data_IF_050461553768
#
_entry.id   IF_050461553768
#
_cell.length_a   1.000
_cell.length_b   1.000
_cell.length_c   1.000
_cell.angle_alpha   90.00
_cell.angle_beta   90.00
_cell.angle_gamma   90.00
#
_symmetry.space_group_name_H-M   'P 1'
#
loop_
_entity.id
_entity.type
_entity.pdbx_description
1 polymer ?
#
# COMPACT_ATOMS: atom_id res chain seq x y z
N UNK A 1 10.91 -7.74 1.14
CA UNK A 1 9.93 -6.80 0.46
C UNK A 1 9.63 -6.67 -0.88
N UNK A 2 8.79 -6.37 -1.81
CA UNK A 2 8.50 -6.43 -2.90
C UNK A 2 8.92 -5.03 -3.48
N UNK A 3 8.71 -5.01 -5.04
CA UNK A 3 8.80 -3.36 -5.52
C UNK A 3 7.39 -2.33 -5.22
N UNK A 4 6.44 -3.47 -5.08
CA UNK A 4 4.95 -2.93 -5.17
C UNK A 4 5.17 -2.67 -3.91
N UNK A 5 5.64 -3.37 -2.72
CA UNK A 5 5.18 -3.28 -0.72
C UNK A 5 6.44 -1.70 -0.86
N UNK A 6 7.29 -1.70 -1.27
CA UNK A 6 8.22 -0.31 -1.31
C UNK A 6 7.46 0.88 -1.53
N UNK A 7 6.57 0.56 -2.96
CA UNK A 7 6.54 2.10 -3.45
C UNK A 7 5.08 2.11 -2.81
N UNK A 8 4.01 1.27 -2.29
CA UNK A 8 2.70 1.84 -1.42
C UNK A 8 3.35 2.10 0.01
N UNK A 9 4.32 2.02 0.55
CA UNK A 9 4.87 2.31 1.17
C UNK A 9 5.29 4.00 1.01
N UNK A 10 6.22 4.59 0.52
CA UNK A 10 6.05 5.30 -0.36
C UNK A 10 5.09 6.29 -0.70
N UNK A 11 3.76 5.74 -0.69
CA UNK A 11 2.48 6.76 -0.80
C UNK A 11 2.14 6.92 0.02
N UNK A 12 2.32 6.35 1.32
CA UNK A 12 1.75 6.36 2.60
C UNK A 12 0.64 5.44 3.20
N UNK A 13 0.77 3.70 2.55
CA UNK A 13 0.78 2.35 3.36
C UNK A 13 1.40 2.24 4.07
N UNK A 14 1.49 1.23 5.26
CA UNK A 14 1.72 1.31 6.43
C UNK A 14 2.73 0.12 6.31
N UNK A 15 4.16 0.28 6.51
CA UNK A 15 4.96 -1.10 6.56
C UNK A 15 4.27 -2.39 7.30
N UNK A 16 3.87 -2.38 8.29
CA UNK A 16 3.05 -3.83 8.31
C UNK A 16 1.80 -4.21 7.86
N UNK A 17 1.38 -3.37 7.10
CA UNK A 17 0.33 -4.02 6.13
C UNK A 17 0.50 -3.79 4.84
N UNK A 18 1.27 -3.42 4.27
CA UNK A 18 1.83 -3.14 2.82
C UNK A 18 1.74 -4.57 2.14
N UNK A 19 2.53 -6.05 2.67
CA UNK A 19 2.66 -7.34 2.40
C UNK A 19 1.24 -7.56 1.95
N UNK A 20 0.20 -7.42 2.91
CA UNK A 20 -1.24 -7.81 3.13
C UNK A 20 -1.87 -7.19 2.01
N UNK A 21 -1.76 -5.96 2.09
CA UNK A 21 -2.61 -5.03 1.27
C UNK A 21 -2.27 -5.80 -0.60
N UNK A 22 -1.25 -6.01 -0.44
CA UNK A 22 -0.01 -6.86 -2.02
C UNK A 22 -0.98 -7.93 -1.89
N UNK A 23 -1.05 -9.10 -1.03
CA UNK A 23 -1.72 -10.27 -1.06
C UNK A 23 -3.10 -10.71 -1.18
N UNK A 24 -3.81 -9.73 -0.53
CA UNK A 24 -5.23 -9.34 -0.29
C UNK A 24 -6.16 -8.90 -1.70
N UNK A 25 -5.28 -7.74 -2.21
CA UNK A 25 -5.84 -7.56 -3.44
C UNK A 25 -5.60 -8.45 -4.62
N UNK A 26 -4.74 -9.16 -4.96
CA UNK A 26 -4.39 -10.61 -5.35
C UNK A 26 -5.21 -10.81 -5.10
N UNK A 27 -5.61 -11.63 -4.19
CA UNK A 27 -6.82 -12.78 -3.70
C UNK A 27 -7.98 -11.96 -4.25
N UNK A 28 -7.99 -11.15 -3.89
CA UNK A 28 -10.12 -10.55 -4.36
C UNK A 28 -10.06 -10.20 -5.88
N UNK A 29 -8.83 -10.51 -6.50
CA UNK A 29 -9.00 -9.63 -7.99
C UNK A 29 -9.19 -7.52 -7.83
N UNK A 30 -8.66 -7.36 -6.85
CA UNK A 30 -9.27 -5.58 -6.41
C UNK A 30 -7.90 -5.15 -7.27
N UNK A 31 -7.55 -4.11 -7.78
CA UNK A 31 -6.56 -3.31 -8.34
C UNK A 31 -6.04 -2.81 -6.72
N UNK A 32 -4.61 -3.15 -6.52
CA UNK A 32 -3.70 -2.76 -6.11
C UNK A 32 -3.85 -1.51 -5.24
N UNK A 33 -3.89 0.04 -6.79
CA UNK A 33 -4.58 1.04 -6.12
C UNK A 33 -5.73 1.58 -5.33
N UNK A 34 -6.79 0.45 -5.96
CA UNK A 34 -8.20 0.71 -5.46
C UNK A 34 -7.81 0.30 -3.99
N UNK A 35 -7.88 -0.80 -3.37
CA UNK A 35 -7.01 -1.20 -2.39
C UNK A 35 -6.40 -0.05 -1.12
N UNK A 36 -5.49 0.66 -2.14
CA UNK A 36 -4.58 1.29 -0.97
C UNK A 36 -5.16 2.85 -0.93
N UNK A 37 -6.59 3.34 -1.75
CA UNK A 37 -7.36 4.39 -1.72
C UNK A 37 -8.57 3.95 -0.34
N UNK A 38 -8.59 3.28 -0.46
CA UNK A 38 -9.41 2.47 0.47
C UNK A 38 -8.73 2.28 1.73
N UNK A 39 -7.49 1.42 2.08
CA UNK A 39 -6.80 1.91 3.69
C UNK A 39 -6.73 3.38 4.02
N UNK A 40 -6.04 4.18 3.16
CA UNK A 40 -6.05 5.46 3.20
C UNK A 40 -7.22 6.26 3.67
N UNK A 41 -8.19 5.80 3.26
CA UNK A 41 -9.45 7.00 3.66
C UNK A 41 -10.06 6.39 4.74
N UNK A 42 -9.98 4.94 5.01
CA UNK A 42 -10.25 4.75 6.50
C UNK A 42 -9.61 4.67 7.59
N UNK A 43 -8.30 4.12 7.43
CA UNK A 43 -7.64 4.10 8.38
C UNK A 43 -6.18 5.27 8.31
N UNK A 44 -6.16 5.81 7.72
CA UNK A 44 -5.01 6.81 7.29
C UNK A 44 -3.51 5.84 7.26
N UNK A 45 -4.10 5.36 6.10
CA UNK A 45 -2.64 3.90 5.75
C UNK A 45 -2.93 2.57 6.38
N UNK A 46 -3.96 2.07 6.66
CA UNK A 46 -4.29 0.73 6.73
C UNK A 46 -3.82 0.78 8.59
N UNK A 47 -3.89 1.69 9.39
CA UNK A 47 -3.97 1.15 10.94
C UNK A 47 -5.04 1.05 11.14
N UNK A 48 -4.34 -0.37 12.54
CA UNK A 48 -5.26 -1.23 13.36
C UNK A 48 -5.93 -0.57 14.56
N UNK A 49 -7.44 0.47 14.26
CA UNK A 49 -7.39 1.20 15.25
C UNK A 49 -9.09 1.31 15.26
N UNK A 50 -9.64 1.35 16.31
CA UNK A 50 -11.50 1.72 16.06
C UNK A 50 -11.37 2.92 15.46
N UNK A 51 -13.08 2.94 14.91
CA UNK A 51 -13.70 3.79 14.46
C UNK A 51 -13.93 5.04 15.60
N UNK A 52 -14.72 5.92 14.72
CA UNK A 52 -15.61 7.20 16.25
C UNK A 52 -17.20 7.02 15.58
N UNK A 53 -17.33 5.70 15.26
CA UNK A 53 -19.00 6.03 15.19
C UNK A 53 -19.55 5.87 16.59
N UNK A 54 -20.81 6.51 16.44
CA UNK A 54 -21.48 7.14 17.49
C UNK A 54 -22.51 6.06 18.11
N UNK A 55 -21.58 5.23 18.74
CA UNK A 55 -21.65 3.93 19.48
C UNK A 55 -22.48 4.54 20.68
N UNK A 56 -22.93 3.58 21.98
CA UNK A 56 -23.44 3.27 23.05
C UNK A 56 -22.35 3.92 24.37
N UNK A 57 -21.73 2.92 24.37
CA UNK A 57 -20.92 1.97 24.81
C UNK A 57 -19.17 1.67 24.49
N UNK A 58 -19.08 1.31 23.29
CA UNK A 58 -18.13 0.76 22.65
C UNK A 58 -17.25 1.37 22.61
N UNK A 59 -15.58 1.10 22.59
CA UNK A 59 -14.30 1.89 21.94
C UNK A 59 -14.29 2.94 20.70
N UNK A 60 -14.20 3.65 21.05
CA UNK A 60 -14.07 4.95 20.15
C UNK A 60 -12.82 5.73 20.07
N UNK A 61 -12.00 5.14 18.98
CA UNK A 61 -10.56 5.32 18.58
C UNK A 61 -9.55 4.73 19.35
N UNK A 62 -8.20 4.57 19.49
CA UNK A 62 -7.31 3.53 19.72
C UNK A 62 -7.10 2.95 19.21
N UNK A 63 -5.93 1.57 19.45
CA UNK A 63 -5.76 0.58 19.14
C UNK A 63 -6.57 -0.74 19.04
N UNK A 64 -6.93 -1.27 17.86
CA UNK A 64 -7.40 -2.74 18.10
C UNK A 64 -6.64 -3.75 18.81
N UNK A 65 -6.84 -4.29 19.73
CA UNK A 65 -6.24 -5.88 19.50
C UNK A 65 -7.34 -6.52 20.20
N UNK A 66 -6.30 -7.95 19.88
CA UNK A 66 -6.90 -9.07 20.31
C UNK A 66 -7.85 -8.81 21.27
N UNK A 67 -6.90 -8.58 22.91
CA UNK A 67 -7.93 -8.58 24.06
C UNK A 67 -9.16 -7.40 24.01
N UNK A 68 -8.79 -6.26 23.26
CA UNK A 68 -10.11 -5.16 23.58
C UNK A 68 -10.78 -5.37 22.89
N UNK A 69 -11.10 -6.30 21.25
CA UNK A 69 -11.20 -6.93 20.81
C UNK A 69 -12.14 -7.89 21.63
N UNK A 70 -12.05 -8.88 21.80
CA UNK A 70 -12.77 -10.10 22.57
C UNK A 70 -13.89 -9.16 23.63
N UNK A 71 -13.25 -7.76 24.19
CA UNK A 71 -14.43 -7.31 25.33
C UNK A 71 -14.84 -6.64 24.43
N UNK A 72 -14.85 -6.19 23.52
CA UNK A 72 -16.02 -5.30 22.24
C UNK A 72 -16.96 -6.30 22.04
N UNK A 73 -17.13 -7.19 21.19
CA UNK A 73 -17.53 -7.83 20.61
C UNK A 73 -18.67 -8.58 22.17
N UNK A 74 -17.81 -8.86 23.28
CA UNK A 74 -18.90 -9.36 24.14
C UNK A 74 -20.40 -8.85 24.65
N UNK A 75 -19.67 -7.06 24.46
CA UNK A 75 -20.69 -5.86 24.43
C UNK A 75 -21.05 -5.46 23.69
N UNK A 76 -21.12 -5.73 21.89
CA UNK A 76 -21.23 -5.02 20.70
C UNK A 76 -22.67 -4.69 20.30
N UNK A 77 -23.69 -6.06 21.07
CA UNK A 77 -24.68 -5.92 20.63
C UNK A 77 -25.78 -5.34 21.91
N UNK A 78 -25.11 -4.48 22.74
CA UNK A 78 -25.34 -3.82 23.99
C UNK A 78 -24.92 -2.01 23.21
N UNK A 79 -23.78 -2.37 22.72
CA UNK A 79 -23.06 -0.78 23.12
C UNK A 79 -23.41 -0.44 21.61
N UNK A 80 -23.37 -1.01 20.42
CA UNK A 80 -23.31 -0.80 18.99
C UNK A 80 -22.78 -1.23 18.54
N UNK A 81 -22.85 -1.29 16.97
CA UNK A 81 -20.94 -1.86 16.33
C UNK A 81 -20.14 -0.67 15.75
N UNK A 82 -18.60 -0.51 16.52
CA UNK A 82 -17.79 0.28 15.38
C UNK A 82 -17.08 -0.05 14.69
N UNK A 83 -16.47 0.61 13.81
CA UNK A 83 -15.66 0.76 12.86
C UNK A 83 -14.51 -0.34 13.52
N UNK A 84 -13.86 -1.15 12.52
CA UNK A 84 -12.84 -1.61 13.24
C UNK A 84 -11.76 -2.30 12.32
N UNK A 85 -10.67 -2.08 12.58
CA UNK A 85 -9.38 -2.10 12.39
C UNK A 85 -8.91 -1.55 10.57
N UNK A 86 -7.95 -1.84 9.55
CA UNK A 86 -7.62 -1.03 8.77
C UNK A 86 -8.58 -0.71 7.43
N UNK A 87 -9.94 -1.66 7.46
CA UNK A 87 -10.75 -1.72 6.65
C UNK A 87 -11.97 -0.87 7.20
N UNK A 88 -11.78 -0.71 8.15
CA UNK A 88 -13.15 0.03 9.21
C UNK A 88 -14.09 -0.96 8.85
N UNK A 89 -13.94 -1.72 9.70
CA UNK A 89 -15.81 -2.88 9.32
C UNK A 89 -16.34 -2.30 10.56
N UNK A 90 -17.51 -1.78 9.82
CA UNK A 90 -18.84 -1.23 10.86
C UNK A 90 -20.32 -2.25 10.95
N UNK A 91 -20.10 -2.79 10.20
CA UNK A 91 -21.30 -4.11 10.63
C UNK A 91 -20.84 -5.45 11.37
N UNK A 92 -22.32 -5.43 11.64
CA UNK A 92 -22.19 -6.66 12.42
C UNK A 92 -22.43 -7.67 11.93
N UNK A 93 -22.60 -7.78 10.48
CA UNK A 93 -22.73 -9.77 9.75
C UNK A 93 -21.04 -9.74 9.43
N UNK A 94 -20.47 -8.32 8.84
CA UNK A 94 -18.94 -8.09 8.20
C UNK A 94 -18.23 -8.77 9.53
N UNK A 95 -18.37 -8.00 10.37
CA UNK A 95 -17.00 -8.37 11.49
C UNK A 95 -17.50 -9.76 11.63
N UNK A 96 -18.32 -10.47 12.00
CA UNK A 96 -19.00 -11.83 12.42
C UNK A 96 -18.14 -12.91 11.16
N UNK A 97 -18.08 -12.22 9.85
CA UNK A 97 -17.56 -13.05 8.95
C UNK A 97 -16.38 -13.27 9.05
N UNK A 98 -15.62 -11.81 9.42
CA UNK A 98 -14.06 -11.72 9.92
C UNK A 98 -13.61 -12.54 10.57
N UNK A 99 -14.35 -12.83 11.95
CA UNK A 99 -14.32 -13.62 13.47
C UNK A 99 -14.33 -14.74 12.72
N UNK A 100 -15.35 -15.23 11.72
CA UNK A 100 -14.99 -17.02 11.52
C UNK A 100 -14.05 -16.92 10.32
N UNK A 101 -13.37 -15.82 10.18
CA UNK A 101 -11.95 -16.34 9.30
C UNK A 101 -11.01 -16.23 9.96
N UNK A 102 -11.00 -15.95 11.40
CA UNK A 102 -9.91 -16.10 12.36
C UNK A 102 -9.69 -14.53 13.29
N UNK A 103 -10.72 -13.71 13.00
CA UNK A 103 -10.49 -12.50 13.97
C UNK A 103 -10.55 -11.41 13.34
N UNK A 104 -11.64 -10.21 13.65
CA UNK A 104 -11.90 -8.85 13.05
C UNK A 104 -10.64 -8.27 13.35
N UNK A 105 -10.39 -8.69 14.52
CA UNK A 105 -9.30 -7.52 14.91
C UNK A 105 -7.57 -7.65 14.57
N UNK A 106 -7.82 -8.88 13.15
CA UNK A 106 -6.54 -9.00 13.09
C UNK A 106 -6.48 -8.58 11.42
N UNK A 107 -5.36 -7.51 11.14
CA UNK A 107 -4.77 -6.69 10.16
C UNK A 107 -5.22 -7.36 8.88
N UNK A 108 -4.47 -8.94 8.75
CA UNK A 108 -4.64 -9.56 7.35
C UNK A 108 -6.52 -10.26 7.07
N UNK A 109 -7.12 -10.54 8.04
CA UNK A 109 -8.30 -11.21 7.74
C UNK A 109 -8.91 -10.11 7.78
N UNK A 110 -9.15 -8.56 8.04
CA UNK A 110 -9.50 -7.52 8.33
C UNK A 110 -9.61 -7.05 6.87
N UNK A 111 -8.50 -6.88 6.30
CA UNK A 111 -8.26 -6.69 4.69
C UNK A 111 -8.53 -7.31 4.16
N UNK A 112 -8.52 -8.45 4.39
CA UNK A 112 -9.78 -9.54 2.91
C UNK A 112 -10.49 -9.20 3.07
N UNK A 113 -11.53 -9.59 4.29
CA UNK A 113 -13.07 -8.89 4.19
C UNK A 113 -13.28 -7.88 3.63
N UNK A 114 -12.55 -6.84 3.50
CA UNK A 114 -13.05 -5.24 2.62
C UNK A 114 -12.59 -5.21 1.75
N UNK A 115 -11.69 -6.01 1.07
CA UNK A 115 -11.56 -6.14 -0.30
C UNK A 115 -12.23 -6.88 -0.85
N UNK A 116 -12.77 -7.97 -0.34
CA UNK A 116 -14.06 -9.10 -1.27
C UNK A 116 -14.94 -8.12 -1.55
N UNK A 117 -15.48 -7.32 -0.32
CA UNK A 117 -16.44 -6.44 -0.58
C UNK A 117 -16.24 -5.52 -1.59
N UNK A 118 -15.52 -4.79 -1.45
CA UNK A 118 -15.12 -3.57 -2.48
C UNK A 118 -14.70 -4.37 -3.87
N UNK A 119 -14.08 -5.18 -4.11
CA UNK A 119 -13.76 -5.93 -5.09
C UNK A 119 -15.58 -6.30 -5.39
N UNK A 120 -16.46 -7.01 -4.87
CA UNK A 120 -17.98 -7.00 -5.51
C UNK A 120 -18.24 -6.13 -6.08
N UNK A 121 -18.63 -4.86 -5.38
CA UNK A 121 -18.88 -3.73 -5.67
C UNK A 121 -18.41 -3.00 -6.92
N UNK A 122 -16.87 -3.57 -7.16
CA UNK A 122 -16.21 -2.92 -8.22
C UNK A 122 -17.08 -3.54 -9.46
N UNK A 123 -17.11 -4.78 -9.35
CA UNK A 123 -17.05 -5.56 -10.69
C UNK A 123 -18.92 -5.54 -10.79
N UNK A 124 -19.65 -5.18 -10.04
CA UNK A 124 -21.13 -5.16 -9.99
C UNK A 124 -21.06 -3.67 -10.81
N UNK A 125 -20.72 -2.46 -10.49
CA UNK A 125 -21.13 -0.71 -10.49
C UNK A 125 -20.13 -0.25 -10.53
N UNK A 126 -18.52 -0.99 -11.01
CA UNK A 126 -16.95 0.49 -11.06
C UNK A 126 -17.32 0.77 -9.76
N UNK A 127 -16.00 1.54 -10.02
CA UNK A 127 -15.39 2.07 -9.12
C UNK A 127 -15.82 3.33 -8.00
N UNK A 128 -16.00 3.83 -8.78
CA UNK A 128 -17.01 5.67 -7.78
C UNK A 128 -17.97 5.11 -7.32
N UNK A 129 -18.89 4.03 -8.03
CA UNK A 129 -20.32 3.50 -7.56
C UNK A 129 -19.82 2.50 -6.08
N UNK A 130 -18.33 1.24 -5.93
CA UNK A 130 -18.20 1.00 -5.40
C UNK A 130 -17.72 1.43 -3.72
N UNK A 131 -16.95 2.51 -3.82
CA UNK A 131 -16.43 3.62 -2.94
C UNK A 131 -17.65 4.28 -2.15
N UNK A 132 -18.74 4.23 -2.83
CA UNK A 132 -20.19 4.98 -2.32
C UNK A 132 -20.91 3.79 -1.60
N UNK A 133 -21.18 3.06 -1.67
CA UNK A 133 -21.61 1.62 -1.67
C UNK A 133 -20.96 0.94 -0.19
N UNK A 134 -19.77 1.42 -0.58
CA UNK A 134 -18.30 0.57 0.82
C UNK A 134 -18.83 1.67 2.26
N UNK A 135 -19.09 3.11 1.74
CA UNK A 135 -19.38 4.52 2.96
C UNK A 135 -20.51 4.07 3.62
N UNK A 136 -21.80 4.26 2.60
CA UNK A 136 -23.31 4.04 2.56
C UNK A 136 -24.21 3.18 2.43
N UNK A 137 -23.69 2.44 2.21
CA UNK A 137 -23.87 1.46 1.44
C UNK A 137 -25.45 1.36 0.27
N UNK A 138 -25.31 2.68 -0.39
CA UNK A 138 -25.68 2.74 -1.38
C UNK A 138 -24.86 3.16 -2.73
N UNK A 139 -25.27 3.24 -3.71
CA UNK A 139 -24.59 3.88 -5.18
C UNK A 139 -24.78 4.83 -5.23
N UNK A 140 -23.71 6.35 -5.87
CA UNK A 140 -23.97 7.12 -6.13
C UNK A 140 -22.68 8.31 -6.04
N UNK A 141 -22.50 9.41 -6.68
CA UNK A 141 -21.62 10.30 -6.58
C UNK A 141 -21.11 11.11 -5.11
N UNK A 142 -20.97 10.29 -4.10
CA UNK A 142 -21.40 10.73 -2.53
C UNK A 142 -19.89 11.76 -2.31
N UNK A 143 -19.86 12.75 -1.70
CA UNK A 143 -18.45 13.33 -1.43
C UNK A 143 -17.26 12.36 -0.95
N UNK A 144 -17.40 11.51 -0.05
CA UNK A 144 -16.50 10.22 -0.26
C UNK A 144 -16.13 9.70 -1.16
N UNK A 145 -16.99 9.12 -2.08
CA UNK A 145 -16.81 8.75 -3.34
C UNK A 145 -15.79 9.63 -4.61
N UNK A 146 -16.41 10.76 -4.79
CA UNK A 146 -15.67 12.18 -5.34
C UNK A 146 -14.08 12.28 -4.86
N UNK A 147 -13.84 12.40 -3.25
CA UNK A 147 -12.93 12.21 -2.80
C UNK A 147 -11.87 11.02 -2.66
N UNK A 148 -12.60 9.95 -3.20
CA UNK A 148 -11.68 8.46 -3.61
C UNK A 148 -11.02 8.94 -4.66
N UNK A 149 -12.18 9.09 -5.83
CA UNK A 149 -11.86 8.75 -7.37
C UNK A 149 -10.55 9.94 -7.50
N UNK A 150 -10.58 11.31 -6.83
CA UNK A 150 -9.69 12.03 -6.96
C UNK A 150 -8.35 12.01 -6.34
N UNK A 151 -8.04 10.62 -5.53
CA UNK A 151 -6.79 10.16 -5.21
C UNK A 151 -6.57 9.12 -5.90
N UNK A 152 -7.18 8.54 -6.58
CA UNK A 152 -7.21 7.13 -7.54
C UNK A 152 -5.94 7.05 -8.71
N UNK A 153 -6.00 8.47 -9.14
CA UNK A 153 -4.60 8.33 -10.39
C UNK A 153 -3.14 8.49 -9.35
N UNK A 154 -3.10 9.08 -8.73
CA UNK A 154 -2.21 9.25 -7.59
C UNK A 154 -1.49 7.63 -7.56
N UNK A 155 -2.64 6.80 -7.00
CA UNK A 155 -2.25 5.27 -6.79
C UNK A 155 -2.03 5.20 -7.53
N UNK A 156 -2.26 4.58 -9.06
CA UNK A 156 -2.22 3.98 -9.85
C UNK A 156 -0.98 4.06 -10.82
N UNK A 157 -0.70 5.55 -10.32
CA UNK A 157 0.81 6.28 -11.09
C UNK A 157 1.84 5.18 -10.24
N UNK A 158 1.80 5.33 -8.83
CA UNK A 158 2.52 4.44 -7.42
C UNK A 158 2.40 2.90 -8.13
N UNK A 159 1.94 2.80 -7.96
CA UNK A 159 1.30 1.10 -8.68
C UNK A 159 2.00 0.62 -9.75
N UNK A 160 2.29 1.40 -11.37
CA UNK A 160 2.25 1.32 -12.79
C UNK A 160 4.05 1.15 -12.50
N UNK A 161 4.71 2.30 -11.67
CA UNK A 161 5.83 2.63 -11.81
C UNK A 161 6.57 1.64 -11.10
N UNK A 162 5.59 0.57 -10.28
CA UNK A 162 6.50 -0.40 -9.13
C UNK A 162 6.73 -1.94 -10.04
N UNK A 163 5.13 -1.77 -10.88
CA UNK A 163 5.46 -2.81 -12.32
C UNK A 163 6.55 -2.36 -13.14
N UNK A 164 6.52 -1.30 -13.88
CA UNK A 164 7.85 -0.88 -15.03
C UNK A 164 9.28 -1.62 -14.16
N UNK A 165 9.13 -0.56 -12.68
CA UNK A 165 10.50 -1.21 -12.25
C UNK A 165 10.93 -2.08 -12.55
N UNK A 166 9.94 -3.18 -12.01
CA UNK A 166 9.94 -4.84 -11.32
C UNK A 166 10.52 -5.16 -13.05
N UNK A 167 9.96 -4.71 -14.32
CA UNK A 167 10.58 -5.29 -15.24
C UNK A 167 11.82 -5.10 -16.04
N UNK A 168 11.90 -3.44 -15.97
CA UNK A 168 13.41 -2.84 -16.11
C UNK A 168 14.41 -4.09 -15.37
N UNK A 169 14.36 -4.37 -13.85
CA UNK A 169 15.17 -4.93 -12.99
C UNK A 169 15.30 -6.58 -13.11
N UNK A 170 14.63 -7.12 -14.32
CA UNK A 170 13.61 -8.37 -14.49
C UNK A 170 14.49 -8.86 -15.80
N UNK A 171 15.06 -7.95 -16.75
CA UNK A 171 15.66 -7.61 -17.95
C UNK A 171 16.82 -7.53 -17.55
N UNK A 172 17.35 -6.88 -16.75
CA UNK A 172 18.90 -7.42 -16.11
C UNK A 172 19.28 -8.29 -15.48
N UNK A 173 20.08 -8.97 -15.66
CA UNK A 173 20.97 -10.01 -15.09
C UNK A 173 21.29 -10.08 -13.96
N UNK A 174 21.02 -11.37 -12.91
CA UNK A 174 21.15 -11.36 -11.98
C UNK A 174 23.14 -11.40 -11.58
N UNK A 175 23.79 -11.43 -12.25
CA UNK A 175 25.24 -11.18 -12.14
C UNK A 175 25.57 -9.34 -11.78
N UNK A 176 24.96 -8.96 -12.89
CA UNK A 176 24.90 -7.64 -12.95
C UNK A 176 24.74 -6.85 -11.25
N UNK A 177 23.31 -7.12 -11.07
CA UNK A 177 22.84 -7.00 -9.66
C UNK A 177 23.84 -7.44 -8.38
N UNK A 178 24.39 -8.53 -8.63
CA UNK A 178 25.85 -8.99 -7.56
C UNK A 178 26.94 -7.84 -8.07
N UNK A 179 26.98 -7.91 -9.04
CA UNK A 179 28.19 -6.32 -9.24
C UNK A 179 28.13 -5.14 -8.81
N UNK A 180 26.43 -4.66 -8.88
CA UNK A 180 25.99 -3.05 -8.64
C UNK A 180 26.20 -3.26 -6.46
N UNK A 181 25.36 -4.26 -6.20
CA UNK A 181 24.72 -4.35 -4.91
C UNK A 181 26.23 -5.07 -4.37
N UNK A 182 27.25 -5.51 -4.84
CA UNK A 182 28.31 -5.54 -3.96
C UNK A 182 29.19 -4.37 -3.82
N UNK A 183 28.81 -3.72 -4.89
CA UNK A 183 30.17 -2.60 -5.06
C UNK A 183 29.23 -1.02 -4.49
N UNK A 184 28.17 -1.33 -3.76
CA UNK A 184 27.45 -0.32 -3.29
C UNK A 184 27.98 -0.75 -1.75
N UNK A 185 27.21 -1.92 -1.12
CA UNK A 185 28.06 -2.51 0.10
C UNK A 185 29.23 -2.35 0.12
N UNK A 186 30.14 -2.20 -0.67
CA UNK A 186 31.49 -2.59 -0.26
C UNK A 186 32.37 -0.45 0.15
N UNK A 187 31.09 0.63 -1.04
CA UNK A 187 31.24 1.72 -0.73
C UNK A 187 30.26 2.00 1.03
N UNK A 188 29.18 1.32 1.05
CA UNK A 188 28.71 1.24 2.34
C UNK A 188 28.87 1.02 3.78
N UNK A 189 30.12 -0.40 3.86
CA UNK A 189 30.55 -0.57 4.74
C UNK A 189 32.31 0.13 5.09
N UNK A 190 31.97 1.13 5.36
CA UNK A 190 33.28 1.95 5.61
C UNK A 190 34.57 0.81 5.88
N UNK A 191 35.85 1.22 5.15
CA UNK A 191 36.82 0.80 6.04
C UNK A 191 36.85 1.60 7.51
N UNK A 192 37.19 1.05 8.44
CA UNK A 192 36.79 1.15 10.00
C UNK A 192 37.78 2.57 9.94
N UNK A 193 37.18 3.42 10.19
CA UNK A 193 38.05 4.88 10.73
C UNK A 193 37.99 6.21 9.63
N UNK A 194 37.09 5.90 8.21
CA UNK A 194 36.30 7.15 7.75
C UNK A 194 34.93 7.61 7.97
N UNK A 195 35.19 8.81 8.75
CA UNK A 195 33.64 9.64 8.40
C UNK A 195 33.32 10.29 7.51
N UNK A 196 32.04 9.49 6.34
CA UNK A 196 31.46 10.14 5.50
C UNK A 196 30.76 11.13 5.54
N UNK A 197 31.19 12.05 5.09
CA UNK A 197 30.68 13.29 4.92
C UNK A 197 29.77 13.65 3.77
N UNK A 198 28.80 13.94 3.75
CA UNK A 198 27.63 14.20 2.60
C UNK A 198 28.28 14.73 1.21
N UNK A 199 29.48 15.58 1.33
CA UNK A 199 30.51 15.40 0.04
C UNK A 199 30.88 14.20 -0.73
N UNK A 200 31.12 13.42 -0.15
CA UNK A 200 31.61 12.10 -0.50
C UNK A 200 30.27 11.24 -1.32
N UNK A 201 29.06 11.58 -0.51
CA UNK A 201 27.79 10.90 -1.44
C UNK A 201 27.85 11.40 -2.74
N UNK A 202 27.75 13.06 -2.74
CA UNK A 202 27.41 14.10 -3.93
C UNK A 202 28.39 13.83 -4.92
N UNK A 203 29.78 13.37 -4.71
CA UNK A 203 30.98 13.23 -5.80
C UNK A 203 30.36 12.20 -6.36
N UNK A 204 30.43 10.74 -5.84
CA UNK A 204 29.74 9.43 -6.34
C UNK A 204 28.52 9.92 -6.71
N UNK A 205 27.76 10.19 -6.52
CA UNK A 205 26.11 10.61 -7.18
C UNK A 205 26.35 11.82 -8.50
N UNK A 206 27.48 12.19 -8.84
CA UNK A 206 28.30 12.71 -9.84
C UNK A 206 28.87 12.17 -10.69
N UNK A 207 29.74 11.21 -10.29
CA UNK A 207 30.22 10.23 -11.09
C UNK A 207 29.73 8.81 -11.61
N UNK A 208 28.39 8.62 -11.03
CA UNK A 208 27.47 7.75 -11.60
C UNK A 208 26.59 8.68 -12.81
N UNK A 209 26.09 10.15 -12.53
CA UNK A 209 25.76 10.53 -13.63
C UNK A 209 26.85 10.93 -15.14
N UNK A 210 27.98 10.90 -14.81
CA UNK A 210 28.80 11.14 -15.59
C UNK A 210 29.00 9.92 -16.46
N UNK A 211 29.18 8.50 -16.01
CA UNK A 211 28.62 7.32 -16.42
C UNK A 211 27.58 7.15 -17.29
N UNK A 212 26.48 7.47 -16.92
CA UNK A 212 25.41 7.20 -17.22
C UNK A 212 25.35 8.30 -18.93
N UNK A 213 25.39 8.98 -18.53
CA UNK A 213 25.72 10.34 -20.04
C UNK A 213 26.42 9.44 -20.74
N UNK A 214 27.63 8.71 -20.50
CA UNK A 214 28.75 8.86 -21.61
C UNK A 214 27.93 7.19 -22.38
N UNK A 215 27.06 6.33 -21.44
CA UNK A 215 26.71 5.33 -21.76
C UNK A 215 25.28 5.77 -22.80
N UNK A 216 24.30 6.53 -22.74
CA UNK A 216 23.76 7.00 -23.92
C UNK A 216 24.43 7.66 -24.66
N UNK A 217 25.68 8.32 -24.82
CA UNK A 217 26.37 8.71 -26.23
C UNK A 217 26.79 7.38 -26.61
N UNK A 218 27.34 6.06 -26.03
CA UNK A 218 27.59 5.20 -26.72
C UNK A 218 26.43 4.72 -27.44
N UNK A 219 25.44 4.47 -26.58
CA UNK A 219 23.69 4.21 -27.36
C UNK A 219 23.50 4.92 -28.68
N UNK A 220 23.54 6.08 -28.51
CA UNK A 220 23.17 6.93 -29.80
C UNK A 220 24.21 6.42 -30.97
N UNK A 221 25.72 6.35 -30.57
CA UNK A 221 26.65 6.03 -31.77
C UNK A 221 26.56 4.48 -31.95
N UNK A 222 26.03 3.72 -31.81
CA UNK A 222 25.67 2.01 -32.00
C UNK A 222 24.59 2.35 -32.71
N UNK A 223 23.18 3.44 -32.34
CA UNK A 223 22.42 3.37 -33.02
C UNK A 223 21.98 4.39 -34.44
N UNK A 224 23.18 4.55 -35.05
CA UNK A 224 23.41 5.31 -36.36
C UNK A 224 22.90 6.68 -36.69
N UNK A 225 22.32 7.25 -35.35
CA UNK A 225 21.92 8.61 -35.64
C UNK A 225 23.01 9.57 -35.89
N UNK A 226 23.09 10.74 -36.79
CA UNK A 226 24.18 11.28 -37.35
C UNK A 226 24.02 12.87 -36.22
N UNK A 227 24.89 12.91 -35.12
CA UNK A 227 24.81 14.30 -34.08
C UNK A 227 24.85 15.33 -35.60
N UNK A 228 24.06 16.10 -35.10
CA UNK A 228 24.15 17.73 -35.68
C UNK A 228 24.19 18.34 -34.63
#
# INVERSE_FOLDING_TARGET
>A
MTTKEAAIIGGGILPEVAGIAVAEAKRAQLSLAVGCVMLMKESGGGRNVYGHDKVRCGPVGGSVTEENYRDYLRNRSRCGAQGVGPAQLTYPGIQDRADQLGGCWRPDINIRVGFEILADYVRTSGVRDAFSRYNTGKPGDTPYARDAMSKLPHWERIVAQADETREDMAEVPQWQWDRVFNRVLRMSAGVEGENHNGEQFNHEQNRINDIVARLEKIEAKLAGKPTS
#
